data_IF_671041528997
#
_entry.id   IF_671041528997
#
_cell.length_a   1.000
_cell.length_b   1.000
_cell.length_c   1.000
_cell.angle_alpha   90.00
_cell.angle_beta   90.00
_cell.angle_gamma   90.00
#
_symmetry.space_group_name_H-M   'P 1'
#
loop_
_entity.id
_entity.type
_entity.pdbx_description
1 polymer ?
#
# COMPACT_ATOMS: atom_id res chain seq x y z
N UNK A 1 30.79 -51.76 3.02
CA UNK A 1 30.44 -51.29 2.06
C UNK A 1 29.67 -49.77 2.03
N UNK A 2 30.17 -48.68 2.55
CA UNK A 2 29.36 -48.14 2.82
C UNK A 2 29.32 -46.84 1.36
N UNK A 3 28.49 -46.50 1.33
CA UNK A 3 27.46 -45.50 -0.10
C UNK A 3 27.53 -44.10 0.68
N UNK A 4 28.31 -43.77 -0.18
CA UNK A 4 28.37 -42.12 0.06
C UNK A 4 27.23 -41.48 -1.15
N UNK A 5 26.43 -40.92 -0.59
CA UNK A 5 25.42 -40.21 -1.12
C UNK A 5 25.96 -38.65 -1.75
N UNK A 6 25.65 -38.18 -2.74
CA UNK A 6 25.90 -37.11 -3.13
C UNK A 6 25.89 -35.43 -2.43
N UNK A 7 26.74 -35.03 -1.57
CA UNK A 7 26.33 -33.94 -1.18
C UNK A 7 25.69 -32.84 -1.91
N UNK A 8 24.88 -32.18 -1.78
CA UNK A 8 23.96 -31.23 -1.87
C UNK A 8 24.60 -29.67 -1.62
N UNK A 9 25.59 -29.36 -2.03
CA UNK A 9 25.82 -27.90 -1.81
C UNK A 9 24.48 -27.01 -1.84
N UNK A 10 25.03 -25.89 -0.94
CA UNK A 10 24.03 -24.55 -0.66
C UNK A 10 23.75 -24.31 -2.33
N UNK A 11 22.77 -24.31 -3.05
CA UNK A 11 22.36 -23.15 -4.47
C UNK A 11 22.42 -22.03 -3.85
N UNK A 12 23.38 -21.37 -4.05
CA UNK A 12 23.57 -20.00 -4.18
C UNK A 12 22.02 -19.14 -4.71
N UNK A 13 21.19 -18.79 -3.72
CA UNK A 13 20.67 -17.72 -4.00
C UNK A 13 21.33 -16.89 -4.40
N UNK A 14 20.74 -16.45 -6.18
CA UNK A 14 20.82 -15.70 -7.34
C UNK A 14 21.26 -14.10 -6.52
N UNK A 15 22.37 -13.50 -6.66
CA UNK A 15 21.86 -12.55 -5.57
C UNK A 15 21.28 -11.40 -6.14
N UNK A 16 20.39 -11.11 -6.13
CA UNK A 16 20.01 -9.88 -6.55
C UNK A 16 20.63 -8.53 -5.14
N UNK A 17 21.69 -8.19 -5.91
CA UNK A 17 21.96 -7.09 -4.91
C UNK A 17 21.48 -6.34 -4.37
N UNK A 18 20.68 -6.36 -3.15
CA UNK A 18 20.73 -5.66 -2.15
C UNK A 18 21.70 -4.65 -2.03
N UNK A 19 22.14 -3.52 -2.87
CA UNK A 19 22.94 -2.42 -3.04
C UNK A 19 22.46 -1.73 -1.51
N UNK A 20 23.50 -1.71 -0.55
CA UNK A 20 22.84 -1.41 0.94
C UNK A 20 23.96 0.01 0.65
N UNK A 21 23.49 1.09 -0.18
CA UNK A 21 23.46 2.27 -0.55
C UNK A 21 24.19 2.76 0.83
N UNK A 22 25.20 3.33 0.86
CA UNK A 22 25.74 4.00 2.36
C UNK A 22 25.09 4.89 2.48
N UNK A 23 23.91 5.37 2.45
CA UNK A 23 22.90 6.27 2.87
C UNK A 23 23.54 7.17 3.55
N UNK A 24 23.57 8.49 3.72
CA UNK A 24 24.31 8.87 4.92
C UNK A 24 23.08 9.10 5.89
N UNK A 25 23.52 9.00 7.29
CA UNK A 25 22.57 8.86 8.19
C UNK A 25 21.46 9.96 7.99
N UNK A 26 20.49 9.97 7.66
CA UNK A 26 19.32 11.12 7.32
C UNK A 26 18.72 11.26 8.32
N UNK A 27 18.07 12.36 8.72
CA UNK A 27 17.21 12.81 9.65
C UNK A 27 15.96 11.42 9.55
N UNK A 28 15.35 10.85 10.57
CA UNK A 28 14.66 9.94 10.88
C UNK A 28 13.23 10.55 10.58
N UNK A 29 12.60 11.67 10.52
CA UNK A 29 11.79 12.49 9.81
C UNK A 29 11.29 12.14 8.36
N UNK A 30 12.83 12.51 8.10
CA UNK A 30 12.99 12.60 6.29
C UNK A 30 12.92 11.23 5.78
N UNK A 31 13.28 10.48 6.22
CA UNK A 31 12.92 8.88 6.41
C UNK A 31 11.60 7.76 5.83
N UNK A 32 11.28 8.51 7.15
CA UNK A 32 9.62 8.13 7.39
C UNK A 32 8.69 8.95 6.54
N UNK A 33 9.26 10.47 6.10
CA UNK A 33 8.42 10.83 5.11
C UNK A 33 8.64 10.06 3.89
N UNK A 34 10.01 9.84 3.15
CA UNK A 34 10.35 9.04 1.88
C UNK A 34 9.63 7.79 1.74
N UNK A 35 9.28 6.95 3.38
CA UNK A 35 8.40 5.62 3.15
C UNK A 35 7.09 6.05 2.84
N UNK A 36 6.23 7.13 3.54
CA UNK A 36 5.24 7.02 2.99
C UNK A 36 5.03 7.66 1.96
N UNK A 37 6.13 8.64 1.21
CA UNK A 37 5.35 8.82 -0.36
C UNK A 37 5.84 8.03 -1.17
N UNK A 38 6.62 6.86 -0.64
CA UNK A 38 6.79 5.62 -1.36
C UNK A 38 5.53 4.82 -1.50
N UNK A 39 4.89 4.99 -0.83
CA UNK A 39 3.78 4.01 -0.70
C UNK A 39 2.50 4.64 -1.53
N UNK A 40 2.28 6.03 -1.15
CA UNK A 40 1.54 6.77 -1.56
C UNK A 40 1.52 6.79 -3.41
N UNK A 41 2.91 6.87 -3.53
CA UNK A 41 3.23 6.77 -5.31
C UNK A 41 3.00 5.50 -5.83
N UNK A 42 3.14 4.36 -4.65
CA UNK A 42 2.93 2.97 -5.41
C UNK A 42 1.65 2.48 -5.11
N UNK A 43 0.22 3.27 -4.50
CA UNK A 43 -0.83 3.22 -4.84
C UNK A 43 -1.42 4.01 -6.31
N UNK A 44 -0.97 4.91 -6.36
CA UNK A 44 -1.71 5.77 -7.34
C UNK A 44 -1.30 5.44 -8.88
N UNK A 45 -0.11 4.85 -8.96
CA UNK A 45 0.28 3.90 -10.41
C UNK A 45 -0.37 2.79 -10.86
N UNK A 46 -0.91 2.54 -9.87
CA UNK A 46 -1.91 0.99 -9.84
C UNK A 46 -3.25 0.94 -10.95
N UNK A 47 -3.44 2.65 -10.93
CA UNK A 47 -4.57 3.50 -11.21
C UNK A 47 -4.43 3.80 -13.22
N UNK A 48 -2.83 3.75 -13.56
CA UNK A 48 -2.24 4.37 -15.13
C UNK A 48 -2.63 3.27 -15.89
N UNK A 49 -3.22 3.50 -16.75
CA UNK A 49 -3.28 3.39 -18.29
C UNK A 49 -4.78 2.35 -17.88
N UNK A 50 -5.30 2.56 -16.64
CA UNK A 50 -6.96 1.46 -16.72
C UNK A 50 -7.90 2.39 -16.85
N UNK A 51 -9.02 1.23 -17.69
CA UNK A 51 -10.24 2.19 -17.71
C UNK A 51 -11.14 1.96 -16.54
N UNK A 52 -11.93 2.97 -17.00
CA UNK A 52 -12.94 3.64 -15.81
C UNK A 52 -13.35 2.22 -14.76
N UNK A 53 -14.05 1.17 -15.96
CA UNK A 53 -14.74 0.01 -15.32
C UNK A 53 -13.30 -0.86 -14.91
N UNK A 54 -12.42 -1.17 -15.21
CA UNK A 54 -11.22 -1.68 -14.57
C UNK A 54 -10.98 -1.26 -12.72
N UNK A 55 -11.00 0.28 -12.79
CA UNK A 55 -10.20 0.57 -11.48
C UNK A 55 -11.01 0.79 -10.60
N UNK A 56 -12.41 0.38 -10.72
CA UNK A 56 -13.86 0.36 -10.35
C UNK A 56 -14.13 -0.88 -9.78
N UNK A 57 -13.82 -2.07 -10.59
CA UNK A 57 -14.87 -3.10 -10.76
C UNK A 57 -14.21 -4.51 -9.07
N UNK A 58 -14.93 -4.63 -8.48
CA UNK A 58 -14.55 -5.70 -7.63
C UNK A 58 -14.13 -7.09 -8.04
N UNK A 59 -12.57 -7.05 -7.49
CA UNK A 59 -12.24 -8.61 -8.58
C UNK A 59 -11.98 -9.62 -6.87
N UNK A 60 -12.09 -9.03 -6.14
CA UNK A 60 -12.35 -10.29 -5.11
C UNK A 60 -13.73 -10.19 -3.99
N UNK A 61 -14.40 -11.22 -3.45
CA UNK A 61 -15.55 -10.92 -2.72
C UNK A 61 -15.66 -10.23 -1.55
N UNK A 62 -14.85 -9.58 -1.31
CA UNK A 62 -15.28 -8.32 -0.07
C UNK A 62 -15.00 -6.91 -0.92
N UNK A 63 -15.09 -7.16 -2.63
CA UNK A 63 -15.35 -5.90 -3.36
C UNK A 63 -13.75 -5.10 -3.53
N UNK A 64 -12.88 -5.39 -3.04
CA UNK A 64 -11.56 -4.69 -2.97
C UNK A 64 -11.49 -3.98 -4.67
N UNK A 65 -11.39 -3.17 -4.71
CA UNK A 65 -11.10 -2.22 -5.87
C UNK A 65 -10.01 -1.50 -5.82
N UNK A 66 -9.78 -0.75 -6.91
CA UNK A 66 -8.49 -0.06 -7.02
C UNK A 66 -8.45 1.35 -6.57
N UNK A 67 -9.73 1.93 -7.20
CA UNK A 67 -9.94 3.52 -6.81
C UNK A 67 -10.65 3.25 -5.69
N UNK A 68 -11.14 2.58 -5.04
CA UNK A 68 -11.89 2.30 -3.79
C UNK A 68 -10.63 2.47 -2.34
N UNK A 69 -9.39 1.79 -2.91
CA UNK A 69 -8.21 1.61 -2.16
C UNK A 69 -7.95 3.12 -1.94
N UNK A 70 -8.13 3.98 -3.02
CA UNK A 70 -6.97 5.35 -2.93
C UNK A 70 -7.86 6.23 -2.13
N UNK A 71 -9.47 6.17 -2.29
CA UNK A 71 -10.37 6.90 -1.40
C UNK A 71 -10.28 6.58 -0.13
N UNK A 72 -9.66 5.38 0.28
CA UNK A 72 -10.20 4.86 1.65
C UNK A 72 -8.75 5.52 1.96
N UNK A 73 -7.48 5.27 1.45
CA UNK A 73 -6.23 5.59 2.08
C UNK A 73 -6.03 7.17 2.52
N UNK A 74 -6.74 8.17 1.03
CA UNK A 74 -7.08 9.12 1.04
C UNK A 74 -7.89 9.80 2.71
N UNK A 75 -8.84 9.17 3.06
CA UNK A 75 -9.82 9.42 4.12
C UNK A 75 -8.63 9.23 5.84
N UNK A 76 -8.13 7.96 5.66
CA UNK A 76 -7.26 7.89 6.80
C UNK A 76 -6.06 8.56 7.08
N UNK A 77 -5.38 8.62 6.13
CA UNK A 77 -4.50 9.80 5.90
C UNK A 77 -4.95 11.27 6.87
N UNK A 78 -5.70 11.64 5.68
CA UNK A 78 -6.57 12.94 6.36
C UNK A 78 -7.17 13.17 8.25
N UNK A 79 -7.34 11.88 8.78
CA UNK A 79 -7.60 12.09 9.69
C UNK A 79 -6.45 12.00 10.57
N UNK A 80 -5.47 11.32 10.26
CA UNK A 80 -4.23 10.70 11.57
C UNK A 80 -3.21 11.51 11.30
N UNK A 81 -2.88 12.54 10.16
CA UNK A 81 -2.03 13.63 9.85
C UNK A 81 -2.95 15.01 10.02
N UNK A 82 -4.22 14.89 9.99
CA UNK A 82 -4.92 16.13 10.24
C UNK A 82 -5.41 16.57 11.68
N UNK A 83 -6.88 15.67 11.88
CA UNK A 83 -7.41 15.92 13.48
C UNK A 83 -6.79 15.32 14.21
N UNK A 84 -5.67 13.88 14.33
CA UNK A 84 -4.76 14.19 15.89
C UNK A 84 -4.08 15.15 15.81
N UNK A 85 -3.69 15.98 15.09
CA UNK A 85 -2.85 17.14 15.52
C UNK A 85 -3.45 18.45 15.07
N UNK A 86 -4.54 18.48 15.14
CA UNK A 86 -5.88 19.40 15.62
C UNK A 86 -5.63 20.76 14.48
N UNK A 87 -5.04 19.99 13.22
CA UNK A 87 -4.85 20.14 12.04
C UNK A 87 -5.85 19.68 10.84
N UNK A 88 -7.48 19.40 11.06
CA UNK A 88 -8.50 18.70 10.44
C UNK A 88 -8.22 19.43 9.08
N UNK A 89 -8.71 18.53 8.08
CA UNK A 89 -8.70 18.73 6.58
C UNK A 89 -9.09 19.43 5.88
N UNK A 90 -9.31 20.28 5.64
CA UNK A 90 -10.09 21.48 5.35
C UNK A 90 -11.42 21.59 4.01
N UNK A 91 -11.41 20.26 3.62
CA UNK A 91 -12.39 19.90 2.90
C UNK A 91 -13.55 19.03 3.68
N UNK A 92 -14.69 18.57 3.27
CA UNK A 92 -15.70 17.76 3.52
C UNK A 92 -15.23 16.34 3.38
N UNK A 93 -15.33 15.44 3.62
CA UNK A 93 -14.92 13.55 3.62
C UNK A 93 -16.79 12.99 3.89
N UNK A 94 -18.02 12.87 2.95
CA UNK A 94 -18.39 12.62 3.42
C UNK A 94 -19.32 11.15 3.87
N UNK A 95 -17.94 10.38 3.34
CA UNK A 95 -18.03 9.09 3.02
C UNK A 95 -17.26 8.98 5.04
N UNK A 96 -17.27 9.74 5.42
CA UNK A 96 -16.44 9.50 6.78
C UNK A 96 -17.60 9.77 7.61
N UNK A 97 -18.47 10.92 7.56
CA UNK A 97 -19.55 10.95 8.54
C UNK A 97 -20.23 9.69 9.68
N UNK A 98 -20.61 10.04 10.90
CA UNK A 98 -20.95 9.06 11.56
C UNK A 98 -22.67 8.12 10.86
N UNK A 99 -22.97 8.74 9.94
CA UNK A 99 -24.03 8.52 9.18
C UNK A 99 -23.67 8.33 7.71
N UNK A 100 -22.44 8.00 7.49
CA UNK A 100 -22.43 7.23 6.25
C UNK A 100 -22.52 5.73 6.17
N UNK A 101 -22.86 5.38 4.54
CA UNK A 101 -22.54 4.23 4.37
C UNK A 101 -21.92 3.40 4.83
N UNK A 102 -22.04 2.20 5.29
CA UNK A 102 -20.64 0.79 5.89
C UNK A 102 -19.62 0.56 4.60
N UNK A 103 -18.65 1.30 4.65
CA UNK A 103 -17.89 0.86 3.63
C UNK A 103 -17.84 2.24 2.71
N UNK A 104 -18.19 3.13 2.77
CA UNK A 104 -18.78 3.98 1.72
C UNK A 104 -17.68 4.52 1.17
N UNK A 105 -15.63 4.85 1.96
CA UNK A 105 -14.68 4.88 1.88
C UNK A 105 -14.07 3.80 0.46
N UNK A 106 -14.51 2.96 0.85
CA UNK A 106 -13.66 1.43 0.03
C UNK A 106 -14.34 1.10 -1.43
N UNK A 107 -15.10 1.97 -1.76
CA UNK A 107 -15.52 2.36 -3.52
C UNK A 107 -16.09 3.47 -3.92
N UNK A 108 -15.97 4.04 -5.14
CA UNK A 108 -16.39 5.34 -5.67
C UNK A 108 -17.45 5.01 -6.63
N UNK A 109 -18.44 5.86 -6.65
CA UNK A 109 -20.12 5.72 -6.70
C UNK A 109 -19.50 6.43 -8.48
N UNK A 110 -20.80 5.74 -9.39
CA UNK A 110 -20.21 6.47 -10.36
C UNK A 110 -20.37 7.36 -10.82
N UNK A 111 -20.92 8.74 -10.37
CA UNK A 111 -20.75 9.97 -9.83
C UNK A 111 -19.97 10.59 -9.22
N UNK A 112 -18.71 9.86 -8.59
CA UNK A 112 -17.55 10.15 -8.38
C UNK A 112 -16.33 10.36 -9.08
N UNK A 113 -16.22 11.56 -9.95
CA UNK A 113 -15.04 11.12 -10.44
C UNK A 113 -13.83 10.85 -10.53
N UNK A 114 -12.64 9.90 -11.13
CA UNK A 114 -11.26 8.90 -10.90
C UNK A 114 -10.63 10.58 -10.42
N UNK A 115 -10.59 11.63 -11.55
CA UNK A 115 -9.55 12.94 -11.19
C UNK A 115 -9.78 13.43 -9.74
N UNK A 116 -11.03 13.29 -9.45
CA UNK A 116 -11.69 13.88 -7.92
C UNK A 116 -10.95 13.50 -6.79
N UNK A 117 -11.13 12.26 -6.98
CA UNK A 117 -10.72 11.21 -5.82
C UNK A 117 -8.85 11.46 -6.16
N UNK A 118 -8.18 11.20 -7.28
CA UNK A 118 -6.89 11.24 -6.98
C UNK A 118 -6.24 12.30 -6.71
N UNK A 119 -7.11 13.65 -7.11
CA UNK A 119 -6.95 15.25 -6.68
C UNK A 119 -7.09 15.14 -5.44
N UNK A 120 -7.99 14.77 -4.70
CA UNK A 120 -8.56 14.95 -3.18
C UNK A 120 -6.89 14.20 -2.79
N UNK A 121 -6.77 12.95 -2.87
CA UNK A 121 -5.73 12.50 -2.22
C UNK A 121 -4.39 13.22 -2.17
N UNK A 122 -4.19 13.55 -3.63
CA UNK A 122 -2.80 14.43 -3.82
C UNK A 122 -2.74 16.00 -2.36
N UNK A 123 -4.09 16.48 -2.47
CA UNK A 123 -4.20 17.34 -1.79
C UNK A 123 -4.64 17.23 -0.14
N UNK A 124 -4.60 16.20 -0.10
CA UNK A 124 -4.18 15.17 1.57
C UNK A 124 -3.01 15.05 1.70
N UNK A 125 -2.05 14.87 1.04
CA UNK A 125 -0.03 14.55 0.94
C UNK A 125 -0.16 15.79 1.09
N UNK A 126 -0.58 16.91 0.28
CA UNK A 126 -0.03 18.81 0.80
C UNK A 126 -0.29 19.14 2.14
N UNK A 127 -1.73 18.42 2.87
CA UNK A 127 -1.61 19.11 3.68
C UNK A 127 -1.22 18.08 5.26
N UNK A 128 -0.68 16.87 4.68
CA UNK A 128 -0.42 15.62 5.90
C UNK A 128 0.97 16.27 5.65
N UNK A 129 1.90 16.81 4.66
CA UNK A 129 3.31 16.82 4.55
C UNK A 129 3.43 18.20 5.36
N UNK A 130 2.45 18.91 5.44
CA UNK A 130 2.51 20.51 5.84
C UNK A 130 2.35 20.21 7.53
N UNK A 131 1.62 19.31 8.00
CA UNK A 131 1.67 18.70 9.57
C UNK A 131 2.39 18.04 10.02
N UNK A 132 3.48 17.41 9.25
CA UNK A 132 4.49 16.43 9.41
C UNK A 132 5.69 17.77 9.30
N UNK A 133 5.95 18.89 8.50
CA UNK A 133 6.75 20.01 8.61
C UNK A 133 6.71 20.90 9.84
N UNK A 134 5.62 21.07 10.40
CA UNK A 134 5.18 21.72 11.36
C UNK A 134 5.19 21.35 13.04
N UNK A 135 6.06 19.91 12.98
CA UNK A 135 5.66 19.18 14.38
C UNK A 135 6.91 18.44 14.77
N UNK A 136 8.27 18.43 15.91
CA UNK A 136 8.73 17.19 15.67
C UNK A 136 8.34 15.74 16.39
N UNK A 137 8.86 14.67 15.71
CA UNK A 137 8.58 13.58 15.67
C UNK A 137 8.07 13.11 16.85
N UNK A 138 8.07 13.70 18.49
CA UNK A 138 7.89 13.11 19.61
C UNK A 138 6.67 14.22 19.89
N UNK A 139 6.28 15.34 18.94
CA UNK A 139 4.81 15.71 19.77
C UNK A 139 3.91 14.88 19.59
N UNK A 140 2.81 15.30 21.03
CA UNK A 140 2.01 14.42 21.05
C UNK A 140 0.55 14.83 20.02
N UNK A 141 -0.20 13.84 19.80
CA UNK A 141 -1.20 14.14 19.15
C UNK A 141 -2.59 13.21 19.71
N UNK A 142 -3.88 13.46 19.45
CA UNK A 142 -4.59 12.57 20.51
C UNK A 142 -5.72 12.29 18.81
N UNK A 143 -5.98 11.43 18.83
CA UNK A 143 -6.25 10.13 17.90
C UNK A 143 -7.84 9.81 18.63
N UNK A 144 -9.13 11.31 17.86
CA UNK A 144 -10.54 10.57 18.45
C UNK A 144 -11.33 9.62 19.16
N UNK A 145 -10.90 8.50 17.43
CA UNK A 145 -11.68 7.19 17.56
C UNK A 145 -10.63 6.45 17.86
N UNK A 146 -9.75 6.83 18.89
CA UNK A 146 -9.20 5.27 19.28
C UNK A 146 -9.89 5.05 20.91
N UNK A 147 -9.52 4.11 21.24
CA UNK A 147 -9.96 3.96 22.67
C UNK A 147 -9.32 4.42 24.04
N UNK A 148 -9.92 5.47 24.38
CA UNK A 148 -9.81 6.50 25.48
C UNK A 148 -8.07 6.58 26.48
N UNK A 149 -7.57 5.14 26.35
CA UNK A 149 -6.60 4.77 27.49
C UNK A 149 -5.33 4.85 26.57
N UNK A 150 -5.77 4.63 24.98
CA UNK A 150 -4.71 4.42 23.74
C UNK A 150 -4.78 5.70 22.97
N UNK A 151 -5.87 7.02 22.88
CA UNK A 151 -5.51 8.19 22.48
C UNK A 151 -4.37 9.02 22.05
N UNK A 152 -4.07 8.89 23.21
CA UNK A 152 -2.38 9.72 23.18
C UNK A 152 -1.90 9.36 22.64
N UNK A 153 -0.93 9.82 21.27
CA UNK A 153 0.12 8.81 20.65
C UNK A 153 1.18 10.44 20.13
N UNK A 154 2.33 9.83 19.68
CA UNK A 154 3.30 10.91 18.88
C UNK A 154 3.31 10.99 17.37
N UNK A 155 3.67 12.04 16.68
CA UNK A 155 3.64 11.89 15.28
C UNK A 155 4.50 10.75 15.04
N UNK A 156 5.79 10.59 15.34
CA UNK A 156 6.43 9.15 15.16
C UNK A 156 5.93 7.93 14.72
N UNK A 157 4.74 8.06 16.08
CA UNK A 157 3.81 6.62 15.72
C UNK A 157 3.10 6.59 14.68
N UNK A 158 2.27 7.61 14.41
CA UNK A 158 1.61 7.76 13.43
C UNK A 158 1.79 8.11 11.73
N UNK A 159 3.17 8.35 11.69
CA UNK A 159 3.70 8.17 10.47
C UNK A 159 4.43 7.19 10.19
N UNK A 160 4.25 5.87 11.29
CA UNK A 160 5.07 4.41 11.26
C UNK A 160 3.73 3.58 10.98
N UNK A 161 2.57 3.97 11.60
CA UNK A 161 1.39 3.67 11.41
C UNK A 161 0.73 3.93 9.82
N UNK A 162 0.80 5.48 9.10
CA UNK A 162 0.25 5.16 8.01
C UNK A 162 1.21 4.73 7.17
N UNK A 163 2.82 4.82 7.17
CA UNK A 163 3.57 3.50 6.42
C UNK A 163 2.91 1.96 6.36
N UNK A 164 3.16 1.68 7.38
CA UNK A 164 1.78 0.36 7.85
C UNK A 164 0.70 0.34 6.75
N UNK A 165 -0.19 1.14 6.88
CA UNK A 165 -1.56 1.29 6.32
C UNK A 165 -1.40 1.32 4.91
N UNK A 166 -0.59 2.30 4.37
CA UNK A 166 -0.56 2.56 2.87
C UNK A 166 0.47 1.46 2.35
N UNK A 167 1.17 0.86 2.69
CA UNK A 167 1.67 -0.33 2.05
C UNK A 167 1.21 -1.75 2.27
N UNK A 168 0.64 -1.53 3.24
CA UNK A 168 -0.70 -2.65 3.36
C UNK A 168 -1.74 -2.83 2.14
N UNK A 169 -1.76 -1.54 1.51
CA UNK A 169 -3.17 -0.91 0.94
C UNK A 169 -2.72 -1.42 -0.45
N UNK A 170 -1.07 -0.78 -0.95
CA UNK A 170 -0.27 -0.72 -1.64
C UNK A 170 -0.14 -2.21 -2.66
N UNK A 171 0.04 -3.10 -1.50
CA UNK A 171 0.14 -4.57 -1.72
C UNK A 171 -1.28 -5.49 -1.56
N UNK A 172 -1.97 -4.58 -1.17
CA UNK A 172 -3.34 -5.06 -1.97
C UNK A 172 -4.11 -4.35 -3.43
N UNK A 173 -3.74 -3.25 -3.85
CA UNK A 173 -3.43 -2.68 -5.18
C UNK A 173 -2.83 -3.69 -5.77
N UNK A 174 -1.72 -3.98 -5.59
CA UNK A 174 -0.59 -5.04 -7.18
C UNK A 174 -1.06 -6.55 -6.83
N UNK A 175 -2.20 -6.86 -6.11
CA UNK A 175 -3.02 -8.11 -6.20
C UNK A 175 -3.86 -7.93 -7.66
N UNK A 176 -4.87 -6.78 -7.00
CA UNK A 176 -6.11 -6.34 -8.01
C UNK A 176 -5.47 -6.09 -9.28
N UNK A 177 -4.42 -5.48 -9.23
CA UNK A 177 -3.48 -5.02 -10.62
C UNK A 177 -3.05 -6.25 -11.16
N UNK A 178 -2.16 -7.03 -11.14
CA UNK A 178 -2.01 -8.10 -11.64
C UNK A 178 -3.32 -9.30 -12.09
N UNK A 179 -3.98 -8.88 -11.41
CA UNK A 179 -6.07 -9.83 -12.21
C UNK A 179 -6.23 -9.08 -13.36
N UNK A 180 -6.04 -7.61 -13.04
CA UNK A 180 -6.11 -6.56 -14.33
C UNK A 180 -5.53 -7.27 -15.31
N UNK A 181 -4.71 -6.92 -15.27
CA UNK A 181 -3.38 -6.84 -16.60
C UNK A 181 -1.78 -7.25 -16.63
N UNK A 182 -1.74 -7.99 -15.31
CA UNK A 182 -0.46 -8.48 -15.05
C UNK A 182 0.49 -7.63 -14.50
N UNK A 183 0.20 -6.25 -14.34
CA UNK A 183 1.36 -5.43 -13.70
C UNK A 183 0.86 -5.66 -12.06
N UNK A 184 2.57 -5.61 -11.67
CA UNK A 184 2.75 -5.28 -10.06
C UNK A 184 3.78 -4.67 -9.75
N UNK A 185 3.77 -4.13 -8.22
CA UNK A 185 5.04 -3.88 -7.99
C UNK A 185 5.19 -2.46 -7.45
N UNK A 186 6.41 -1.82 -6.99
CA UNK A 186 6.43 -0.59 -6.36
C UNK A 186 6.36 0.84 -7.43
N UNK A 187 6.88 0.49 -8.71
CA UNK A 187 7.12 1.14 -9.81
C UNK A 187 6.61 0.86 -10.84
N UNK A 188 5.92 1.59 -11.77
CA UNK A 188 5.33 1.17 -13.19
C UNK A 188 6.49 0.96 -13.69
N UNK A 189 7.39 1.48 -13.69
CA UNK A 189 9.25 1.24 -14.58
C UNK A 189 9.99 0.12 -14.34
N UNK A 190 9.79 -0.16 -12.71
CA UNK A 190 10.41 -1.41 -12.05
C UNK A 190 9.72 -2.28 -11.35
N UNK A 191 9.00 -3.13 -11.57
CA UNK A 191 7.77 -3.81 -10.46
C UNK A 191 8.80 -4.58 -9.69
N UNK A 192 10.01 -4.59 -9.84
CA UNK A 192 11.34 -5.87 -8.84
C UNK A 192 10.64 -7.30 -9.15
N UNK A 193 10.15 -7.44 -10.38
CA UNK A 193 9.60 -8.44 -10.80
C UNK A 193 11.38 -9.59 -11.80
N UNK A 194 11.46 -10.67 -11.47
CA UNK A 194 12.65 -11.20 -11.74
C UNK A 194 12.36 -11.03 -13.31
N UNK A 195 11.33 -10.97 -14.28
CA UNK A 195 11.13 -10.71 -15.79
C UNK A 195 10.20 -10.06 -16.33
N UNK A 196 9.95 -10.10 -17.40
CA UNK A 196 8.53 -9.60 -18.14
C UNK A 196 8.16 -11.16 -18.78
N UNK A 197 8.77 -12.28 -19.24
CA UNK A 197 8.63 -13.48 -20.11
C UNK A 197 6.91 -13.85 -19.30
N UNK A 198 5.86 -14.15 -19.89
CA UNK A 198 5.04 -14.74 -19.55
C UNK A 198 5.03 -16.39 -19.57
N UNK A 199 5.59 -16.77 -20.26
CA UNK A 199 5.76 -17.75 -20.49
C UNK A 199 6.59 -18.61 -19.21
N UNK A 200 7.72 -18.12 -18.71
CA UNK A 200 8.22 -18.39 -17.46
C UNK A 200 7.41 -17.97 -16.14
N UNK A 201 6.69 -17.43 -16.11
CA UNK A 201 5.68 -16.53 -14.94
C UNK A 201 4.35 -18.20 -15.31
N UNK A 202 4.00 -18.63 -16.55
CA UNK A 202 3.38 -19.70 -16.46
C UNK A 202 4.12 -20.84 -16.05
N UNK A 203 4.85 -20.70 -16.62
CA UNK A 203 5.78 -22.28 -15.81
C UNK A 203 6.01 -22.15 -14.59
N UNK A 204 6.19 -20.84 -13.82
CA UNK A 204 6.76 -20.98 -12.63
C UNK A 204 5.02 -20.80 -11.51
N UNK A 205 3.88 -20.32 -12.15
CA UNK A 205 3.18 -20.64 -11.45
C UNK A 205 2.40 -22.15 -11.30
N UNK A 206 2.45 -22.94 -12.43
CA UNK A 206 2.55 -24.03 -12.37
C UNK A 206 2.98 -25.12 -11.80
N UNK A 207 4.20 -24.46 -11.05
CA UNK A 207 5.31 -25.55 -10.68
C UNK A 207 4.89 -25.04 -8.93
N UNK A 208 4.46 -23.69 -8.69
CA UNK A 208 4.16 -23.71 -7.25
C UNK A 208 2.68 -24.29 -6.75
N UNK A 209 1.80 -24.48 -8.05
CA UNK A 209 0.44 -25.13 -8.04
C UNK A 209 0.74 -26.44 -7.95
N UNK A 210 1.80 -27.44 -8.38
CA UNK A 210 2.45 -28.77 -8.57
C UNK A 210 2.82 -28.99 -6.96
N UNK A 211 3.57 -28.01 -5.98
CA UNK A 211 3.55 -28.38 -5.24
C UNK A 211 2.91 -28.18 -4.31
N UNK A 212 1.81 -27.20 -4.09
CA UNK A 212 0.68 -27.36 -3.32
C UNK A 212 -0.26 -28.65 -3.37
N UNK A 213 -0.83 -28.97 -4.60
CA UNK A 213 -1.15 -30.19 -4.64
C UNK A 213 -0.24 -31.60 -3.81
N UNK A 214 0.88 -32.00 -4.49
CA UNK A 214 1.62 -32.70 -3.64
C UNK A 214 1.80 -32.87 -2.12
N UNK A 215 1.98 -31.35 -1.83
CA UNK A 215 1.91 -30.88 -0.08
C UNK A 215 0.32 -31.29 0.65
N UNK A 216 -0.45 -30.66 -0.38
CA UNK A 216 -1.96 -31.37 -0.14
C UNK A 216 -2.85 -32.67 -0.06
N UNK A 217 -2.11 -33.76 -0.99
CA UNK A 217 -2.26 -34.81 -1.12
C UNK A 217 -3.64 -35.06 -2.19
N UNK A 218 -3.70 -33.56 -3.09
CA UNK A 218 -4.90 -33.43 -3.84
C UNK A 218 -4.03 -33.98 -5.70
N UNK A 219 -4.74 -34.83 -6.23
CA UNK A 219 -4.54 -35.33 -7.33
C UNK A 219 -4.97 -34.45 -8.31
#
# INVERSE_FOLDING_TARGET
>A
MACAGPSVGPALLGGGRWHAFGMPVTDPKDDLRRYLQRGRAALLWKLDGLSEYDVRRPLVPTGTNLLGLVKHVAGVESGYLGETFGRPFPEALPWLDDDAETNADMWARADEPREDIVGLYRRVWEHSDATVDAFPLDSLGRVPWWPPEHRETTLHRILVHLIAETERHAGHADLVRELIDGSAGVRADSGGLPTDDSQWWADYRARVEQAARDAGGVS
#
